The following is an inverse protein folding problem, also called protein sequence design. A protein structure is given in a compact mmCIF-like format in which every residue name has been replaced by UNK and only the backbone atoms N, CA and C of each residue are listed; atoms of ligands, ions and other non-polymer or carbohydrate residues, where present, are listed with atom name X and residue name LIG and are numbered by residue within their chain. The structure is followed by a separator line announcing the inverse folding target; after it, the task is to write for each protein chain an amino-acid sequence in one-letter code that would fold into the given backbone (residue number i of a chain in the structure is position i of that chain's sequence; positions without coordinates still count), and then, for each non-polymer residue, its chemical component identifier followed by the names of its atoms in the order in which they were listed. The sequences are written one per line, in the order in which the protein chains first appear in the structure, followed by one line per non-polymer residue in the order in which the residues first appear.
data_IF_460028766178
#
_entry.id   IF_460028766178
#
_cell.length_a   1.000
_cell.length_b   1.000
_cell.length_c   1.000
_cell.angle_alpha   90.00
_cell.angle_beta   90.00
_cell.angle_gamma   90.00
#
_symmetry.space_group_name_H-M   'P 1'
#
loop_
_entity.id
_entity.type
_entity.pdbx_description
1 polymer ?
#
# COMPACT_ATOMS: atom_id res chain seq x y z
N UNK A 1 -29.02 12.21 -5.61
CA UNK A 1 -29.43 13.69 -5.11
C UNK A 1 -27.90 14.20 -5.14
N UNK A 2 -27.32 15.42 -4.94
CA UNK A 2 -25.73 15.57 -4.24
C UNK A 2 -26.21 16.61 -3.46
N UNK A 3 -25.41 16.07 -2.09
CA UNK A 3 -25.63 16.11 -0.96
C UNK A 3 -23.91 16.71 -0.45
N UNK A 4 -24.17 17.98 0.62
CA UNK A 4 -22.83 18.28 1.18
C UNK A 4 -22.69 19.46 2.46
N UNK A 5 -21.50 19.80 2.77
CA UNK A 5 -21.23 20.92 3.52
C UNK A 5 -20.36 21.75 2.88
N UNK A 6 -20.51 22.99 2.99
CA UNK A 6 -19.45 24.17 2.93
C UNK A 6 -19.70 24.98 4.27
N UNK A 7 -18.08 25.62 4.18
CA UNK A 7 -18.31 26.94 4.95
C UNK A 7 -18.57 26.67 6.34
N UNK A 8 -18.35 25.74 7.44
CA UNK A 8 -18.50 25.56 8.79
C UNK A 8 -17.64 25.10 9.79
N UNK A 9 -17.45 26.10 10.66
CA UNK A 9 -16.59 25.46 12.12
C UNK A 9 -17.46 24.01 13.04
N UNK A 10 -16.99 23.36 13.16
CA UNK A 10 -17.63 21.94 13.47
C UNK A 10 -16.41 21.89 14.78
N UNK A 11 -16.48 22.02 15.97
CA UNK A 11 -15.66 21.44 17.27
C UNK A 11 -16.71 20.43 18.08
N UNK A 12 -15.89 19.32 18.25
CA UNK A 12 -16.68 18.21 18.23
C UNK A 12 -15.30 17.17 19.31
N UNK A 13 -16.30 17.37 20.58
CA UNK A 13 -15.10 16.54 22.21
C UNK A 13 -16.07 15.53 22.02
N UNK A 14 -15.20 14.59 21.99
CA UNK A 14 -16.19 12.76 22.27
C UNK A 14 -15.22 12.49 24.24
N UNK A 15 -15.86 12.24 25.03
CA UNK A 15 -15.17 12.54 25.88
C UNK A 15 -15.10 10.52 26.30
N UNK A 16 -16.26 9.99 25.46
CA UNK A 16 -16.15 8.33 25.35
C UNK A 16 -15.04 8.00 24.86
N UNK A 17 -14.72 6.96 25.19
CA UNK A 17 -13.90 5.62 24.62
C UNK A 17 -14.52 5.11 23.09
N UNK A 18 -15.61 5.71 22.83
CA UNK A 18 -16.25 4.53 21.61
C UNK A 18 -15.63 5.27 20.36
N UNK A 19 -15.81 4.73 19.16
CA UNK A 19 -15.25 5.13 17.95
C UNK A 19 -16.22 6.08 17.64
N UNK A 20 -16.44 7.14 16.90
CA UNK A 20 -17.22 8.18 16.49
C UNK A 20 -16.62 8.98 15.40
N UNK A 21 -17.53 8.95 14.07
CA UNK A 21 -17.08 10.08 13.44
C UNK A 21 -17.76 10.92 12.98
N UNK A 22 -17.36 12.13 12.67
CA UNK A 22 -18.45 13.45 12.38
C UNK A 22 -18.90 13.16 10.80
N UNK A 23 -18.64 13.21 10.21
CA UNK A 23 -18.98 13.12 8.76
C UNK A 23 -19.16 11.34 8.40
N UNK A 24 -20.45 11.37 7.97
CA UNK A 24 -20.24 9.86 8.02
C UNK A 24 -21.57 9.09 7.12
N UNK A 25 -20.69 7.98 6.13
CA UNK A 25 -21.16 7.31 5.31
C UNK A 25 -21.08 6.20 5.42
N UNK A 26 -21.44 5.24 6.09
CA UNK A 26 -21.18 3.47 6.54
C UNK A 26 -22.34 2.59 6.78
N UNK A 27 -22.27 1.66 5.50
CA UNK A 27 -23.52 0.73 5.69
C UNK A 27 -24.83 1.26 4.99
N UNK A 28 -24.74 2.54 4.58
CA UNK A 28 -25.88 2.97 3.26
C UNK A 28 -26.00 2.65 1.90
N UNK A 29 -27.11 2.86 1.03
CA UNK A 29 -27.27 2.22 0.20
C UNK A 29 -26.64 3.30 -0.59
N UNK A 30 -25.60 2.62 -1.83
CA UNK A 30 -24.53 3.85 -2.58
C UNK A 30 -24.91 5.13 -2.63
N UNK A 31 -24.07 6.26 -2.35
CA UNK A 31 -24.32 7.33 -2.46
C UNK A 31 -23.63 8.39 -3.38
N UNK A 32 -24.87 8.59 -4.04
CA UNK A 32 -24.00 8.92 -5.76
C UNK A 32 -23.56 10.16 -5.74
N UNK A 33 -23.39 11.36 -4.90
CA UNK A 33 -22.53 12.40 -5.20
C UNK A 33 -22.41 12.67 -3.50
N UNK A 34 -21.78 13.53 -2.89
CA UNK A 34 -21.01 14.08 -1.70
C UNK A 34 -19.91 15.39 -2.21
N UNK A 35 -20.10 16.53 -1.31
CA UNK A 35 -18.98 17.24 -1.33
C UNK A 35 -18.79 17.98 0.23
N UNK A 36 -17.27 17.92 0.64
CA UNK A 36 -17.35 18.63 2.01
C UNK A 36 -16.41 19.74 1.37
N UNK A 37 -16.36 20.86 1.45
CA UNK A 37 -15.87 22.21 1.12
C UNK A 37 -15.49 23.42 2.41
N UNK A 38 -14.09 23.62 2.41
CA UNK A 38 -13.88 24.92 3.49
C UNK A 38 -14.56 24.58 4.90
N UNK A 39 -14.28 23.23 5.36
CA UNK A 39 -14.96 22.83 6.90
C UNK A 39 -13.44 23.42 7.72
N UNK A 40 -13.61 24.53 8.69
CA UNK A 40 -12.73 23.82 10.11
C UNK A 40 -13.11 22.97 11.13
N UNK A 41 -12.54 21.81 11.29
CA UNK A 41 -12.90 21.01 11.97
C UNK A 41 -11.78 20.79 13.15
N UNK A 42 -12.55 20.23 14.64
CA UNK A 42 -11.44 20.41 15.19
C UNK A 42 -12.37 19.00 16.48
N UNK A 43 -11.82 18.09 16.37
CA UNK A 43 -11.73 16.62 16.76
C UNK A 43 -11.00 16.01 18.73
N UNK A 44 -11.75 15.91 19.33
CA UNK A 44 -10.90 14.68 20.17
C UNK A 44 -11.94 13.39 19.90
N UNK A 45 -10.75 12.78 20.02
CA UNK A 45 -11.37 11.00 20.48
C UNK A 45 -11.79 11.19 18.75
N UNK A 46 -12.67 11.74 18.07
CA UNK A 46 -12.89 11.34 16.71
C UNK A 46 -12.69 11.49 15.63
N UNK A 47 -13.18 10.51 14.82
CA UNK A 47 -12.85 10.74 12.93
C UNK A 47 -13.34 11.74 12.19
N UNK A 48 -12.43 12.63 11.30
CA UNK A 48 -13.09 13.75 10.70
C UNK A 48 -14.33 13.20 9.49
N UNK A 49 -13.66 12.34 9.00
CA UNK A 49 -14.23 11.43 7.62
C UNK A 49 -14.47 10.32 7.53
N UNK A 50 -15.71 9.51 7.46
CA UNK A 50 -15.64 8.12 6.82
C UNK A 50 -16.77 7.84 6.15
N UNK A 51 -16.57 7.71 4.90
CA UNK A 51 -17.10 7.24 3.50
C UNK A 51 -16.86 5.65 2.87
N UNK A 52 -17.53 5.54 2.97
CA UNK A 52 -17.46 4.37 2.14
C UNK A 52 -18.76 4.09 1.26
N UNK A 53 -18.15 3.41 -0.01
CA UNK A 53 -19.16 2.79 -1.16
C UNK A 53 -19.87 4.55 -1.69
N UNK A 54 -18.85 5.66 -1.70
CA UNK A 54 -19.40 6.84 -2.46
C UNK A 54 -18.71 6.93 -3.97
N UNK A 55 -19.80 7.67 -4.69
CA UNK A 55 -19.57 7.51 -6.63
C UNK A 55 -18.95 8.77 -7.08
N UNK A 56 -19.13 9.73 -6.30
CA UNK A 56 -18.59 11.45 -6.48
C UNK A 56 -18.36 11.73 -4.92
N UNK A 57 -17.23 11.82 -4.78
CA UNK A 57 -16.72 12.21 -3.60
C UNK A 57 -16.23 13.81 -3.80
N UNK A 58 -16.29 15.10 -2.95
CA UNK A 58 -14.88 15.92 -3.08
C UNK A 58 -15.10 16.29 -1.52
N UNK A 59 -14.01 16.35 -1.31
CA UNK A 59 -13.23 16.45 0.17
C UNK A 59 -12.36 17.75 -0.20
N UNK A 60 -12.47 19.15 -0.25
CA UNK A 60 -11.85 19.88 -0.33
C UNK A 60 -11.36 20.84 0.59
N UNK A 61 -10.31 21.79 0.68
CA UNK A 61 -9.63 22.69 1.37
C UNK A 61 -9.43 23.09 2.69
N UNK A 62 -9.90 21.63 2.91
CA UNK A 62 -10.70 21.29 4.49
C UNK A 62 -9.72 21.74 5.93
N UNK A 63 -9.33 22.35 6.70
CA UNK A 63 -8.59 22.24 7.90
C UNK A 63 -9.44 21.49 8.96
N UNK A 64 -8.28 20.01 9.23
CA UNK A 64 -8.77 18.81 10.32
C UNK A 64 -7.61 19.21 11.35
N UNK A 65 -8.08 19.13 12.20
CA UNK A 65 -7.50 18.81 13.97
C UNK A 65 -7.68 18.00 14.62
N UNK A 66 -6.96 16.72 14.21
CA UNK A 66 -7.61 15.38 15.15
C UNK A 66 -6.98 14.73 16.21
N UNK A 67 -7.37 15.19 17.41
CA UNK A 67 -6.30 14.67 19.06
C UNK A 67 -6.90 13.16 19.07
N UNK A 68 -7.35 12.40 18.27
CA UNK A 68 -7.67 11.00 18.65
C UNK A 68 -6.02 10.34 18.93
N UNK A 69 -6.66 9.78 19.84
CA UNK A 69 -5.57 8.50 20.68
C UNK A 69 -5.67 7.03 19.91
N UNK A 70 -6.62 6.78 19.34
CA UNK A 70 -6.96 5.88 18.78
C UNK A 70 -7.45 5.19 17.41
N UNK A 71 -8.08 6.79 16.76
CA UNK A 71 -8.66 6.66 15.22
C UNK A 71 -8.32 7.33 14.27
N UNK A 72 -7.56 6.89 13.09
CA UNK A 72 -7.06 7.80 11.87
C UNK A 72 -8.05 8.91 11.32
N UNK A 73 -7.71 9.73 10.93
CA UNK A 73 -8.38 11.60 10.47
C UNK A 73 -9.97 10.56 9.82
N UNK A 74 -9.20 10.29 9.23
CA UNK A 74 -9.82 9.80 7.16
C UNK A 74 -10.01 8.32 7.06
N UNK A 75 -11.45 8.13 6.70
CA UNK A 75 -11.38 7.01 6.20
C UNK A 75 -12.38 7.15 4.73
N UNK A 76 -11.65 6.99 3.53
CA UNK A 76 -12.04 7.12 2.42
C UNK A 76 -11.96 5.25 1.81
N UNK A 77 -13.19 4.70 2.04
CA UNK A 77 -13.23 3.02 1.40
C UNK A 77 -13.93 2.67 0.49
N UNK A 78 -13.47 2.05 -0.96
CA UNK A 78 -14.50 1.71 -1.63
C UNK A 78 -15.32 2.40 -2.23
N UNK A 79 -14.86 3.60 -2.50
CA UNK A 79 -15.28 5.05 -3.41
C UNK A 79 -14.72 5.15 -4.73
N UNK A 80 -15.76 5.75 -5.59
CA UNK A 80 -15.32 6.00 -7.15
C UNK A 80 -15.49 7.23 -7.05
N UNK A 81 -13.95 7.86 -7.85
CA UNK A 81 -14.06 8.87 -8.76
C UNK A 81 -14.18 9.77 -7.33
N UNK A 82 -13.24 9.93 -7.03
CA UNK A 82 -12.94 10.79 -5.33
C UNK A 82 -12.02 11.99 -5.69
N UNK A 83 -12.38 13.08 -5.45
CA UNK A 83 -11.43 14.32 -5.18
C UNK A 83 -11.28 14.64 -3.51
N UNK A 84 -9.71 14.81 -3.51
CA UNK A 84 -9.00 14.87 -2.33
C UNK A 84 -8.10 16.40 -2.57
N UNK A 85 -8.64 17.34 -2.19
CA UNK A 85 -7.68 18.58 -2.51
C UNK A 85 -7.31 19.53 -1.52
N UNK A 86 -6.36 19.69 -1.17
CA UNK A 86 -6.08 21.33 -0.41
C UNK A 86 -5.94 21.29 0.89
N UNK A 87 -6.67 19.95 1.30
CA UNK A 87 -6.85 20.10 2.65
C UNK A 87 -5.40 19.89 3.62
N UNK A 88 -5.83 20.37 5.18
CA UNK A 88 -4.73 20.44 5.68
C UNK A 88 -5.56 19.44 6.69
N UNK A 89 -4.46 18.45 7.51
CA UNK A 89 -5.15 17.68 8.15
C UNK A 89 -3.89 17.33 9.24
N UNK A 90 -3.79 18.03 10.36
CA UNK A 90 -3.01 17.71 11.35
C UNK A 90 -3.54 16.35 12.61
N UNK A 91 -2.85 15.39 12.84
CA UNK A 91 -3.21 13.85 13.69
C UNK A 91 -1.86 13.55 13.96
N UNK A 92 -3.05 12.55 15.14
CA UNK A 92 -2.30 12.03 16.44
C UNK A 92 -2.02 10.73 16.02
N UNK A 93 -2.96 10.31 15.48
CA UNK A 93 -3.15 8.58 15.86
C UNK A 93 -3.76 8.10 13.98
N UNK A 94 -3.52 7.04 13.77
CA UNK A 94 -3.77 6.10 12.80
C UNK A 94 -3.47 6.39 11.27
N UNK A 95 -3.65 6.11 10.16
CA UNK A 95 -3.41 6.66 8.94
C UNK A 95 -4.48 7.62 8.40
N UNK A 96 -4.14 8.06 7.36
CA UNK A 96 -5.04 8.52 6.31
C UNK A 96 -5.61 7.34 5.63
N UNK A 97 -6.82 7.10 5.76
CA UNK A 97 -7.21 5.29 5.05
C UNK A 97 -7.96 5.58 3.48
N UNK A 98 -7.00 5.34 2.50
CA UNK A 98 -7.87 5.42 1.19
C UNK A 98 -7.74 4.04 0.63
N UNK A 99 -8.16 3.01 0.95
CA UNK A 99 -8.44 1.60 0.51
C UNK A 99 -9.57 1.36 -0.56
N UNK A 100 -9.13 0.89 -1.38
CA UNK A 100 -10.42 0.14 -2.62
C UNK A 100 -10.94 0.96 -3.52
N UNK A 101 -10.28 1.99 -3.27
CA UNK A 101 -10.65 3.08 -4.33
C UNK A 101 -10.54 3.11 -5.66
N UNK A 102 -11.19 3.58 -6.80
CA UNK A 102 -11.45 2.89 -8.25
C UNK A 102 -11.18 3.95 -9.14
N UNK A 103 -10.98 5.63 -8.24
CA UNK A 103 -10.66 6.61 -9.44
C UNK A 103 -10.08 7.83 -8.05
N UNK A 104 -8.99 7.97 -7.71
CA UNK A 104 -8.57 8.91 -6.74
C UNK A 104 -7.73 10.09 -7.33
N UNK A 105 -7.95 11.29 -6.92
CA UNK A 105 -7.09 12.49 -6.99
C UNK A 105 -7.15 12.80 -5.79
N UNK A 106 -5.64 12.83 -5.07
CA UNK A 106 -5.18 13.45 -4.18
C UNK A 106 -3.83 14.34 -4.36
N UNK A 107 -4.92 15.46 -3.94
CA UNK A 107 -3.74 16.65 -4.40
C UNK A 107 -3.41 18.23 -3.83
N UNK A 108 -2.06 18.43 -3.73
CA UNK A 108 -2.16 19.71 -2.68
C UNK A 108 -2.67 19.78 -1.21
N UNK A 109 -2.39 18.49 -1.02
CA UNK A 109 -2.90 18.62 0.54
C UNK A 109 -1.96 18.40 1.52
N UNK A 110 -1.78 18.95 2.61
CA UNK A 110 -0.86 18.79 3.73
C UNK A 110 -1.35 17.99 5.01
N UNK A 111 -0.51 17.10 5.27
CA UNK A 111 -0.42 15.99 6.01
C UNK A 111 0.18 16.02 7.03
N UNK A 112 0.16 16.30 8.44
CA UNK A 112 1.43 16.70 9.29
C UNK A 112 0.62 15.47 10.48
N UNK A 113 1.57 14.63 10.68
CA UNK A 113 1.43 13.61 11.91
C UNK A 113 1.68 13.80 12.65
N UNK A 114 1.85 13.85 14.34
CA UNK A 114 2.18 14.54 15.62
C UNK A 114 2.21 12.85 16.56
N UNK A 115 3.82 12.56 16.03
CA UNK A 115 4.13 10.79 16.55
C UNK A 115 4.18 11.39 18.51
N UNK A 116 3.95 12.50 18.69
CA UNK A 116 4.80 12.49 20.74
C UNK A 116 3.51 12.21 21.19
N UNK A 117 2.46 12.00 20.73
CA UNK A 117 1.32 10.86 21.39
C UNK A 117 1.40 9.32 21.21
N UNK A 118 2.43 8.76 22.23
CA UNK A 118 2.82 7.56 21.87
C UNK A 118 1.60 6.78 23.01
N UNK A 119 0.79 5.84 22.28
CA UNK A 119 0.12 4.87 22.19
C UNK A 119 0.96 3.91 21.39
N UNK A 120 2.40 3.55 21.02
CA UNK A 120 2.74 2.01 21.52
C UNK A 120 2.62 1.49 22.62
N UNK A 121 1.07 0.70 22.68
CA UNK A 121 1.14 0.01 23.59
C UNK A 121 2.36 -1.29 23.40
N UNK A 122 2.85 -1.37 24.53
CA UNK A 122 4.15 -2.47 24.68
C UNK A 122 5.29 -2.58 23.25
N UNK A 123 5.76 -1.70 22.34
CA UNK A 123 6.53 -1.99 21.55
C UNK A 123 6.10 -2.07 20.31
N UNK A 124 4.91 -2.32 19.95
CA UNK A 124 4.22 -3.06 18.62
C UNK A 124 3.70 -1.36 17.97
N UNK A 125 4.03 -1.09 17.18
CA UNK A 125 3.39 0.14 16.16
C UNK A 125 2.07 -0.18 16.10
N UNK A 126 1.14 0.21 16.64
CA UNK A 126 -0.17 0.32 16.10
C UNK A 126 -0.43 1.22 14.80
N UNK A 127 -0.65 0.17 14.03
CA UNK A 127 -0.81 0.56 12.36
C UNK A 127 -0.16 2.71 12.40
N UNK A 128 0.53 3.14 12.15
CA UNK A 128 1.12 4.43 12.16
C UNK A 128 1.50 4.69 11.01
N UNK A 129 1.55 5.93 10.31
CA UNK A 129 2.16 6.61 8.93
C UNK A 129 1.33 7.82 8.62
N UNK A 130 1.27 7.97 7.24
CA UNK A 130 0.91 9.02 6.29
C UNK A 130 -0.75 8.54 5.81
N UNK A 131 -0.99 8.04 4.38
CA UNK A 131 -1.62 7.37 3.19
C UNK A 131 -1.49 5.81 3.29
N UNK A 132 -2.68 5.41 3.15
CA UNK A 132 -2.97 3.68 2.88
C UNK A 132 -3.47 3.98 1.79
N UNK A 133 -3.45 3.45 0.29
CA UNK A 133 -3.69 3.47 -0.80
C UNK A 133 -4.47 2.04 -1.45
N UNK A 134 -3.97 0.49 -0.46
CA UNK A 134 -4.18 -0.45 -0.74
C UNK A 134 -5.45 -0.83 -1.26
N UNK A 135 -5.39 -1.90 -2.18
CA UNK A 135 -6.64 -2.28 -3.57
C UNK A 135 -7.29 -1.44 -4.34
N UNK A 136 -6.45 -0.32 -4.31
CA UNK A 136 -7.02 0.94 -5.62
C UNK A 136 -6.39 0.87 -6.74
N UNK A 137 -7.19 1.74 -7.73
CA UNK A 137 -6.99 2.20 -9.19
C UNK A 137 -7.22 2.73 -9.80
N UNK A 138 -6.67 3.71 -10.76
CA UNK A 138 -6.32 5.03 -11.24
C UNK A 138 -6.04 5.64 -10.42
N UNK A 139 -5.02 5.81 -9.43
CA UNK A 139 -4.78 6.85 -8.46
C UNK A 139 -4.08 7.61 -8.84
N UNK A 140 -4.11 8.88 -8.48
CA UNK A 140 -3.30 10.36 -9.01
C UNK A 140 -2.98 10.99 -7.12
N UNK A 141 -1.49 10.46 -7.19
CA UNK A 141 -1.24 10.90 -5.56
C UNK A 141 -0.38 12.33 -5.99
N UNK A 142 -0.40 13.53 -6.22
CA UNK A 142 -0.20 14.91 -6.40
C UNK A 142 0.34 15.65 -5.46
N UNK A 143 1.57 16.19 -5.92
CA UNK A 143 2.18 17.34 -4.72
C UNK A 143 1.61 17.63 -3.64
N UNK A 144 1.27 16.46 -3.32
CA UNK A 144 1.16 16.45 -1.53
C UNK A 144 2.23 17.10 -0.47
N UNK A 145 2.27 16.93 0.60
CA UNK A 145 3.34 17.20 1.64
C UNK A 145 2.68 16.24 2.75
N UNK A 146 3.62 15.44 3.07
CA UNK A 146 3.12 14.47 4.38
C UNK A 146 4.40 14.27 5.31
N UNK A 147 4.38 14.81 6.46
CA UNK A 147 5.18 15.31 7.65
C UNK A 147 4.76 14.50 8.91
N UNK A 148 5.78 14.03 9.39
CA UNK A 148 5.89 13.33 10.63
C UNK A 148 6.55 13.81 11.32
N UNK A 149 5.79 15.02 12.95
CA UNK A 149 6.58 15.49 13.66
C UNK A 149 7.03 14.48 15.03
N UNK A 150 7.85 14.91 15.82
CA UNK A 150 8.51 13.85 16.94
C UNK A 150 8.47 12.01 16.76
N UNK A 151 8.76 11.99 15.15
CA UNK A 151 8.91 10.79 14.22
C UNK A 151 10.04 9.51 15.62
N UNK A 152 9.63 8.39 16.36
CA UNK A 152 11.01 7.72 17.01
C UNK A 152 12.07 7.24 15.56
N UNK A 153 12.55 6.98 16.45
CA UNK A 153 14.12 6.47 15.86
C UNK A 153 13.44 5.02 15.46
N UNK A 154 12.82 4.07 16.08
CA UNK A 154 12.57 2.92 16.18
C UNK A 154 11.56 2.30 15.15
N UNK A 155 11.14 3.46 14.73
CA UNK A 155 9.98 2.63 13.43
C UNK A 155 9.64 1.63 12.60
N UNK A 156 10.43 0.71 12.93
CA UNK A 156 10.76 -0.53 12.10
C UNK A 156 9.17 -1.37 11.90
N UNK A 157 9.40 -1.13 10.55
CA UNK A 157 8.04 -1.65 9.52
C UNK A 157 6.76 -1.31 10.09
N UNK A 158 6.42 0.03 10.17
CA UNK A 158 5.45 0.84 9.93
C UNK A 158 5.60 2.78 10.00
N UNK A 159 5.30 3.45 9.84
CA UNK A 159 5.14 4.84 9.49
C UNK A 159 5.58 5.59 8.47
N UNK A 160 4.80 4.33 7.44
CA UNK A 160 5.33 4.89 5.85
C UNK A 160 4.49 6.07 5.41
N UNK A 161 5.04 6.82 4.80
CA UNK A 161 4.45 8.26 4.45
C UNK A 161 3.39 8.20 3.58
N UNK A 162 3.62 7.33 2.26
CA UNK A 162 2.68 6.40 1.41
C UNK A 162 2.98 4.95 1.28
N UNK A 163 1.49 4.40 1.65
CA UNK A 163 1.80 2.45 0.90
C UNK A 163 0.53 1.59 0.56
N UNK A 164 1.22 0.51 0.31
CA UNK A 164 0.01 0.04 -0.01
C UNK A 164 0.34 -1.37 0.34
N UNK A 165 -0.47 -2.40 0.73
CA UNK A 165 -0.13 -3.94 1.48
C UNK A 165 -1.36 -4.50 1.48
N UNK A 166 -1.09 -5.84 0.91
CA UNK A 166 -2.66 -6.72 1.48
C UNK A 166 -2.68 -7.05 3.07
N UNK A 167 -3.48 -5.74 3.32
CA UNK A 167 -3.36 -6.00 4.75
C UNK A 167 -4.93 -7.14 5.20
N UNK A 168 -5.51 -8.30 4.50
CA UNK A 168 -6.99 -8.69 4.65
C UNK A 168 -7.20 -9.30 4.09
N UNK A 169 -6.07 -10.34 3.48
CA UNK A 169 -6.55 -11.57 2.28
C UNK A 169 -5.63 -12.51 2.09
N UNK A 170 -5.73 -13.39 2.96
CA UNK A 170 -5.21 -14.56 3.10
C UNK A 170 -5.51 -15.62 2.43
N UNK A 171 -6.74 -15.31 2.24
CA UNK A 171 -7.43 -16.31 1.24
C UNK A 171 -7.74 -16.06 -0.01
N UNK A 172 -7.13 -15.25 -0.94
CA UNK A 172 -7.04 -15.03 -2.46
C UNK A 172 -5.86 -15.33 -3.08
N UNK A 173 -4.76 -15.93 -1.86
CA UNK A 173 -3.48 -16.33 -2.58
C UNK A 173 -3.19 -17.63 -3.78
N UNK A 174 -2.86 -18.10 -4.22
CA UNK A 174 -2.64 -19.29 -4.68
C UNK A 174 -1.25 -19.20 -5.68
N UNK A 175 -0.78 -20.44 -5.97
CA UNK A 175 0.49 -19.62 -6.88
C UNK A 175 1.00 -21.87 -7.73
N UNK A 176 0.88 -21.95 -8.76
CA UNK A 176 0.86 -23.38 -9.51
C UNK A 176 1.42 -23.27 -10.68
N UNK A 177 1.54 -24.63 -11.42
CA UNK A 177 2.07 -25.10 -12.47
C UNK A 177 0.59 -25.54 -13.51
N UNK A 178 0.31 -24.52 -14.85
CA UNK A 178 -0.24 -24.18 -15.37
C UNK A 178 -0.21 -26.04 -16.10
N UNK A 179 -0.92 -27.02 -16.31
CA UNK A 179 -1.40 -28.39 -17.23
C UNK A 179 -2.14 -28.22 -17.82
N UNK A 180 -3.07 -27.48 -18.48
CA UNK A 180 -3.64 -27.57 -19.30
C UNK A 180 -3.76 -25.61 -19.62
N UNK A 181 -4.12 -25.34 -21.00
CA UNK A 181 -4.37 -23.89 -21.29
C UNK A 181 -5.41 -23.83 -22.85
N UNK A 182 -6.20 -23.08 -22.27
CA UNK A 182 -6.98 -22.38 -23.89
C UNK A 182 -6.64 -20.99 -23.88
N UNK A 183 -7.44 -20.34 -24.92
CA UNK A 183 -7.36 -19.37 -25.04
C UNK A 183 -8.25 -18.16 -23.63
N UNK A 184 -9.23 -18.61 -23.30
CA UNK A 184 -9.89 -18.00 -22.00
C UNK A 184 -9.82 -18.84 -20.77
N UNK A 185 -9.22 -19.94 -20.49
CA UNK A 185 -8.83 -21.00 -19.28
C UNK A 185 -7.42 -21.42 -19.58
N UNK A 186 -7.55 -21.62 -17.28
CA UNK A 186 -6.44 -22.27 -17.43
C UNK A 186 -6.21 -23.49 -16.35
N UNK A 187 -6.30 -24.32 -15.88
CA UNK A 187 -6.07 -25.68 -15.31
C UNK A 187 -5.08 -26.21 -15.18
N UNK A 188 -5.02 -26.66 -14.17
CA UNK A 188 -3.88 -27.12 -12.58
C UNK A 188 -4.59 -28.58 -12.12
N UNK A 189 -4.08 -29.57 -12.74
CA UNK A 189 -4.41 -30.80 -11.92
C UNK A 189 -4.03 -30.58 -10.39
N UNK A 190 -2.88 -30.20 -10.14
CA UNK A 190 -2.29 -30.54 -8.59
C UNK A 190 -2.88 -29.04 -8.34
N UNK A 191 -3.44 -28.47 -8.80
CA UNK A 191 -3.90 -27.13 -7.62
C UNK A 191 -4.34 -27.27 -6.61
N UNK A 192 -4.48 -26.42 -5.25
CA UNK A 192 -4.90 -26.78 -4.34
C UNK A 192 -5.92 -25.78 -3.83
N UNK A 193 -6.67 -24.85 -4.68
CA UNK A 193 -7.31 -23.90 -4.77
C UNK A 193 -8.24 -23.77 -3.60
N UNK A 194 -8.74 -22.89 -2.56
CA UNK A 194 -9.65 -22.58 -2.05
C UNK A 194 -10.91 -22.47 -2.76
N UNK A 195 -12.33 -22.76 -2.61
CA UNK A 195 -13.29 -22.55 -3.02
C UNK A 195 -13.40 -20.40 -2.98
N UNK A 196 -13.82 -20.15 -3.79
CA UNK A 196 -14.17 -18.68 -3.78
C UNK A 196 -15.83 -18.59 -4.59
N UNK A 197 -16.28 -17.88 -3.55
CA UNK A 197 -17.17 -17.41 -3.38
C UNK A 197 -17.81 -16.24 -4.52
N UNK A 198 -18.89 -15.80 -5.08
CA UNK A 198 -19.35 -15.03 -5.85
C UNK A 198 -19.18 -13.80 -4.75
N UNK A 199 -19.37 -13.45 -3.61
CA UNK A 199 -19.22 -12.50 -3.07
C UNK A 199 -17.89 -11.92 -2.35
N UNK A 200 -16.73 -13.07 -2.92
CA UNK A 200 -15.63 -12.65 -2.60
C UNK A 200 -14.92 -12.06 -3.74
N UNK A 201 -15.33 -12.33 -5.06
CA UNK A 201 -14.86 -11.69 -5.95
C UNK A 201 -15.18 -10.63 -6.80
N UNK A 202 -16.69 -9.98 -6.02
CA UNK A 202 -17.85 -8.99 -6.00
C UNK A 202 -16.76 -7.93 -4.77
N UNK A 203 -15.89 -8.47 -4.30
CA UNK A 203 -15.51 -7.61 -3.13
C UNK A 203 -14.08 -7.48 -3.43
N UNK A 204 -13.09 -8.46 -4.35
CA UNK A 204 -11.54 -7.60 -3.98
C UNK A 204 -11.63 -9.00 -5.82
N UNK A 205 -11.10 -8.10 -6.90
CA UNK A 205 -11.40 -8.82 -8.15
C UNK A 205 -9.86 -9.11 -7.98
N UNK A 206 -10.04 -10.75 -8.76
CA UNK A 206 -8.82 -11.65 -8.31
C UNK A 206 -8.29 -11.90 -9.73
N UNK A 207 -6.69 -11.84 -9.43
CA UNK A 207 -6.31 -12.09 -11.00
C UNK A 207 -5.24 -13.24 -11.32
N UNK A 208 -5.19 -13.92 -12.20
CA UNK A 208 -4.29 -15.02 -12.43
C UNK A 208 -3.19 -14.26 -13.46
N UNK A 209 -1.71 -14.36 -12.98
CA UNK A 209 -0.55 -13.51 -13.53
C UNK A 209 0.38 -15.19 -13.85
N UNK A 210 1.06 -14.32 -14.51
CA UNK A 210 2.46 -15.70 -15.60
C UNK A 210 3.74 -15.07 -15.13
N UNK A 211 4.23 -16.36 -14.58
CA UNK A 211 5.32 -16.40 -13.60
C UNK A 211 6.42 -16.21 -14.83
N UNK A 212 6.50 -17.31 -15.79
CA UNK A 212 7.33 -18.52 -16.68
C UNK A 212 6.77 -17.97 -18.04
N UNK A 213 7.94 -18.38 -19.34
CA UNK A 213 7.67 -18.39 -20.26
C UNK A 213 7.17 -17.29 -21.23
N UNK A 214 6.95 -17.46 -22.86
CA UNK A 214 7.29 -16.41 -23.56
C UNK A 214 6.23 -15.32 -23.08
N UNK A 215 4.77 -16.37 -22.02
CA UNK A 215 3.65 -14.90 -21.54
C UNK A 215 4.22 -14.62 -19.97
N UNK A 216 5.38 -14.28 -19.87
CA UNK A 216 5.36 -14.03 -18.59
C UNK A 216 5.57 -12.35 -18.31
N UNK A 217 4.24 -12.14 -17.26
CA UNK A 217 3.95 -10.67 -16.80
C UNK A 217 2.40 -10.18 -17.65
N UNK A 218 1.87 -11.36 -18.43
CA UNK A 218 0.43 -11.33 -18.94
C UNK A 218 -0.14 -11.57 -17.89
N UNK A 219 -1.43 -11.67 -17.37
CA UNK A 219 -2.36 -11.56 -16.25
C UNK A 219 -4.07 -11.47 -16.96
N UNK A 220 -4.77 -11.87 -16.63
CA UNK A 220 -6.43 -11.85 -16.91
C UNK A 220 -7.13 -11.80 -15.80
N UNK A 221 -8.00 -10.93 -15.87
CA UNK A 221 -9.11 -10.87 -14.53
C UNK A 221 -9.81 -12.48 -14.19
N UNK A 222 -10.06 -12.99 -12.95
CA UNK A 222 -10.78 -14.44 -12.90
C UNK A 222 -12.46 -14.29 -13.01
N UNK A 223 -13.07 -14.84 -13.63
CA UNK A 223 -14.29 -14.26 -14.03
C UNK A 223 -15.07 -16.11 -12.63
N UNK A 224 -14.78 -17.24 -12.90
CA UNK A 224 -14.80 -18.54 -11.82
C UNK A 224 -13.59 -18.96 -11.98
N UNK A 225 -13.73 -19.97 -10.42
CA UNK A 225 -12.86 -20.99 -10.20
C UNK A 225 -13.57 -22.06 -9.84
N UNK A 226 -13.54 -23.21 -10.92
CA UNK A 226 -14.40 -24.38 -10.57
C UNK A 226 -13.03 -25.40 -9.78
N UNK A 227 -13.28 -25.30 -8.29
CA UNK A 227 -12.28 -26.25 -7.76
C UNK A 227 -12.30 -28.37 -7.81
N UNK A 228 -13.63 -28.17 -8.65
CA UNK A 228 -13.60 -29.56 -8.82
C UNK A 228 -12.99 -30.06 -10.22
N UNK A 229 -13.05 -29.26 -11.23
CA UNK A 229 -12.38 -29.68 -12.09
C UNK A 229 -10.89 -28.73 -12.52
N UNK A 230 -10.67 -27.92 -11.20
CA UNK A 230 -9.25 -27.24 -10.83
C UNK A 230 -9.14 -26.16 -12.43
N UNK A 231 -10.04 -25.61 -12.84
CA UNK A 231 -10.03 -24.90 -14.12
C UNK A 231 -10.72 -23.06 -13.69
N UNK A 232 -9.51 -22.61 -13.80
CA UNK A 232 -10.48 -20.90 -14.17
C UNK A 232 -10.97 -20.67 -15.62
N UNK A 233 -11.66 -19.61 -15.51
CA UNK A 233 -12.37 -18.96 -16.62
C UNK A 233 -11.77 -17.30 -16.45
N UNK A 234 -11.18 -16.98 -17.47
CA UNK A 234 -10.80 -15.66 -17.75
C UNK A 234 -11.79 -14.62 -18.07
N UNK A 235 -11.42 -13.53 -18.13
CA UNK A 235 -12.38 -12.41 -18.92
C UNK A 235 -12.08 -11.99 -19.80
N UNK A 236 -10.48 -12.47 -20.51
CA UNK A 236 -10.40 -12.03 -22.33
C UNK A 236 -9.25 -13.15 -22.31
N UNK A 237 -8.81 -13.35 -23.89
CA UNK A 237 -8.08 -14.21 -23.96
C UNK A 237 -6.64 -13.87 -23.80
N UNK A 238 -5.70 -14.74 -23.61
CA UNK A 238 -4.10 -14.67 -23.90
C UNK A 238 -3.70 -14.42 -25.04
N UNK A 239 -2.86 -13.18 -24.40
CA UNK A 239 -2.10 -12.43 -25.42
C UNK A 239 -0.63 -11.81 -25.33
N UNK A 240 0.64 -12.85 -25.73
CA UNK A 240 0.37 -14.16 -25.59
C UNK A 240 -0.15 -15.18 -25.14
N UNK A 241 -0.55 -15.75 -25.86
CA UNK A 241 -0.72 -17.18 -24.99
C UNK A 241 0.42 -18.09 -23.99
N UNK A 242 0.09 -18.49 -22.56
CA UNK A 242 1.10 -19.23 -21.73
C UNK A 242 1.39 -20.79 -22.66
N UNK A 243 1.81 -21.07 -22.09
CA UNK A 243 2.61 -22.48 -22.38
C UNK A 243 2.27 -23.32 -21.36
N UNK A 244 1.90 -25.22 -21.56
CA UNK A 244 1.66 -25.52 -19.88
C UNK A 244 2.93 -25.84 -20.18
N UNK A 245 2.83 -25.95 -18.42
CA UNK A 245 3.85 -25.89 -17.92
C UNK A 245 4.25 -24.37 -16.86
N UNK A 246 3.61 -23.64 -17.61
CA UNK A 246 3.80 -21.77 -17.28
C UNK A 246 3.13 -21.88 -15.76
N UNK A 247 4.40 -21.46 -15.12
CA UNK A 247 4.33 -20.72 -13.59
C UNK A 247 3.38 -19.86 -13.30
N UNK A 248 2.16 -20.17 -12.67
CA UNK A 248 1.45 -18.94 -12.40
C UNK A 248 1.12 -18.15 -11.17
N UNK A 249 0.42 -17.03 -11.07
CA UNK A 249 -0.23 -16.69 -9.30
C UNK A 249 -1.68 -16.38 -9.51
N UNK A 250 -1.89 -16.91 -8.37
CA UNK A 250 -3.36 -16.26 -8.34
C UNK A 250 -3.33 -15.56 -7.11
N UNK A 251 -3.80 -14.00 -7.33
CA UNK A 251 -4.24 -12.69 -6.27
C UNK A 251 -5.11 -11.19 -6.46
N UNK A 252 -5.07 -11.07 -5.73
CA UNK A 252 -5.69 -9.63 -5.82
C UNK A 252 -4.65 -8.51 -6.06
N UNK A 253 -4.29 -7.69 -6.93
CA UNK A 253 -3.55 -6.36 -7.07
C UNK A 253 -3.93 -5.43 -5.56
N UNK A 254 -2.32 -5.26 -5.08
CA UNK A 254 -2.87 -4.17 -4.09
C UNK A 254 -2.85 -2.76 -4.56
N UNK A 255 -2.26 -2.61 -5.40
CA UNK A 255 -2.37 -1.05 -6.47
C UNK A 255 -2.08 -1.46 -7.88
N UNK A 256 -2.80 -0.26 -8.31
CA UNK A 256 -2.98 -0.73 -9.97
C UNK A 256 -2.84 1.05 -10.63
N UNK A 257 -2.34 1.03 -11.67
CA UNK A 257 -2.55 2.59 -12.64
C UNK A 257 -2.05 3.46 -11.93
N UNK A 258 -1.42 3.85 -11.11
CA UNK A 258 -1.22 4.62 -9.89
C UNK A 258 0.08 5.36 -10.27
N UNK A 259 -0.22 6.63 -10.17
CA UNK A 259 1.23 7.51 -10.34
C UNK A 259 0.90 8.42 -8.99
N UNK A 260 2.30 8.33 -8.42
CA UNK A 260 2.83 9.00 -7.01
C UNK A 260 3.96 9.79 -7.15
N UNK A 261 3.56 11.34 -7.43
CA UNK A 261 4.34 12.30 -8.29
C UNK A 261 4.25 13.17 -7.33
N UNK A 262 4.92 14.44 -7.28
CA UNK A 262 5.64 15.65 -7.33
C UNK A 262 5.39 15.75 -5.17
N UNK A 263 5.34 14.71 -4.89
CA UNK A 263 4.98 14.85 -3.55
C UNK A 263 6.31 15.23 -2.48
N UNK A 264 5.93 15.90 -1.12
CA UNK A 264 7.19 15.92 -0.24
C UNK A 264 6.91 15.64 0.99
N UNK A 265 8.02 14.80 1.37
CA UNK A 265 7.73 14.01 2.46
C UNK A 265 8.98 14.10 3.43
N UNK A 266 8.33 14.22 4.24
CA UNK A 266 9.31 14.91 5.47
C UNK A 266 9.60 14.35 6.81
N UNK A 267 10.75 13.67 7.13
CA UNK A 267 10.76 13.06 8.34
C UNK A 267 9.73 11.94 8.77
N UNK A 268 9.33 11.01 7.88
CA UNK A 268 8.73 10.15 7.94
C UNK A 268 9.12 8.52 8.67
N UNK A 269 9.18 7.75 9.19
CA UNK A 269 10.18 6.78 9.51
C UNK A 269 10.13 5.63 8.05
N UNK A 270 8.81 5.69 7.19
CA UNK A 270 9.29 5.10 6.25
C UNK A 270 8.57 6.23 4.61
N UNK A 271 9.49 5.99 3.88
CA UNK A 271 9.28 6.66 2.58
C UNK A 271 7.84 6.36 1.81
N UNK A 272 8.55 5.91 0.17
CA UNK A 272 6.90 5.28 -0.04
C UNK A 272 7.18 3.84 -0.07
N UNK A 273 6.59 3.06 0.17
CA UNK A 273 6.11 1.71 0.34
C UNK A 273 5.00 0.50 -0.36
N UNK A 274 5.44 0.56 -1.50
CA UNK A 274 4.57 -0.33 -2.68
C UNK A 274 4.85 -1.98 -1.95
N UNK A 275 4.31 -2.30 -0.54
CA UNK A 275 3.88 -3.71 -0.23
C UNK A 275 3.31 -4.07 -1.92
N UNK A 276 3.88 -5.73 -1.68
CA UNK A 276 2.93 -6.98 -2.26
C UNK A 276 2.77 -6.30 -3.44
N UNK A 277 3.80 -6.08 -4.30
CA UNK A 277 3.74 -5.39 -5.83
C UNK A 277 2.43 -4.39 -6.04
N UNK A 278 2.52 -4.42 -7.49
CA UNK A 278 1.58 -3.12 -8.17
C UNK A 278 1.70 -3.41 -9.84
N UNK A 279 0.72 -2.96 -10.20
CA UNK A 279 0.67 -3.15 -11.86
C UNK A 279 0.45 -1.48 -12.28
N UNK A 280 1.32 -1.61 -13.34
CA UNK A 280 1.32 -0.03 -14.10
C UNK A 280 1.09 1.29 -12.61
N UNK A 281 2.08 0.76 -12.41
CA UNK A 281 2.46 2.34 -11.49
C UNK A 281 4.15 3.05 -11.19
N UNK A 282 3.96 4.37 -11.15
CA UNK A 282 5.38 5.30 -11.52
C UNK A 282 4.73 5.65 -10.32
N UNK A 283 6.17 6.01 -9.51
CA UNK A 283 6.60 6.89 -8.26
C UNK A 283 7.69 7.76 -9.07
N UNK A 284 7.19 9.27 -9.33
CA UNK A 284 7.99 9.61 -10.05
C UNK A 284 7.96 11.58 -9.39
N UNK A 285 9.30 11.98 -9.49
CA UNK A 285 9.87 13.52 -9.10
C UNK A 285 9.32 13.39 -7.66
N UNK A 286 9.33 12.48 -6.58
CA UNK A 286 8.96 13.00 -5.22
C UNK A 286 10.41 13.74 -4.33
N UNK A 287 10.25 14.22 -3.47
CA UNK A 287 10.98 14.80 -2.76
C UNK A 287 11.16 14.07 -0.93
N UNK A 288 11.88 13.39 -0.85
CA UNK A 288 11.76 13.07 0.48
C UNK A 288 13.31 12.56 1.36
N UNK A 289 13.08 14.08 2.61
CA UNK A 289 13.79 14.55 3.26
C UNK A 289 13.90 13.86 4.39
N UNK A 290 14.84 13.18 5.27
CA UNK A 290 14.95 12.37 6.20
C UNK A 290 13.72 11.32 6.49
N UNK A 291 13.46 10.76 5.46
CA UNK A 291 12.36 9.67 5.33
C UNK A 291 13.12 8.65 4.80
N UNK A 292 12.55 7.43 5.36
CA UNK A 292 13.65 6.00 4.26
C UNK A 292 13.56 6.79 3.11
N UNK A 293 13.78 5.70 2.00
CA UNK A 293 13.86 5.66 0.93
C UNK A 293 12.01 4.90 0.16
N UNK A 294 12.27 4.80 -1.62
CA UNK A 294 11.15 4.28 -1.81
C UNK A 294 11.40 2.64 -2.15
N UNK A 295 10.53 2.18 -1.61
CA UNK A 295 10.53 0.60 -1.91
C UNK A 295 9.28 -0.03 -2.35
N UNK A 296 9.81 -0.89 -3.75
CA UNK A 296 8.98 -1.72 -4.49
C UNK A 296 8.94 -3.04 -3.98
N UNK A 297 8.02 -3.59 -3.23
CA UNK A 297 8.15 -5.20 -2.62
C UNK A 297 7.18 -6.54 -3.74
N UNK A 298 8.09 -7.15 -3.35
CA UNK A 298 7.37 -8.42 -4.13
C UNK A 298 7.36 -9.71 -3.31
N UNK A 299 6.18 -10.47 -2.96
CA UNK A 299 7.02 -11.75 -1.47
C UNK A 299 6.14 -13.06 -2.51
N UNK A 300 7.30 -14.13 -2.65
CA UNK A 300 6.66 -15.51 -2.06
C UNK A 300 6.82 -15.61 -0.61
N UNK A 301 5.90 -16.39 -0.13
CA UNK A 301 5.39 -17.02 1.02
C UNK A 301 5.15 -18.49 1.27
N UNK A 302 5.12 -19.19 1.82
CA UNK A 302 4.48 -20.34 2.69
C UNK A 302 2.80 -19.58 3.25
N UNK A 303 2.13 -20.13 3.07
CA UNK A 303 1.18 -19.70 4.08
C UNK A 303 1.12 -20.16 5.28
N UNK A 304 1.10 -19.86 6.46
CA UNK A 304 1.08 -20.94 8.04
C UNK A 304 0.20 -22.08 7.62
N UNK A 305 0.93 -23.71 7.92
CA UNK A 305 0.43 -24.67 7.67
C UNK A 305 -0.81 -24.95 8.85
N UNK A 306 -0.58 -23.93 9.91
CA UNK A 306 -2.01 -23.89 10.87
C UNK A 306 -3.02 -23.22 10.55
N UNK A 307 -3.26 -22.81 9.83
CA UNK A 307 -4.28 -21.97 9.02
C UNK A 307 -4.80 -22.58 7.49
N UNK A 308 -3.68 -23.01 7.01
CA UNK A 308 -3.91 -23.38 5.47
C UNK A 308 -2.90 -24.78 5.37
N UNK A 309 -3.60 -26.34 5.83
CA UNK A 309 -2.54 -27.47 6.13
C UNK A 309 -2.29 -27.67 4.54
N UNK A 310 -2.67 -27.20 3.33
CA UNK A 310 -2.50 -27.91 1.81
C UNK A 310 -1.00 -26.98 1.70
N UNK A 311 -0.62 -26.13 2.10
CA UNK A 311 0.44 -25.79 2.36
C UNK A 311 0.47 -24.39 0.81
N UNK A 312 -0.62 -24.10 0.87
CA UNK A 312 -0.46 -22.87 0.07
C UNK A 312 0.40 -21.89 0.00
N UNK A 313 0.37 -21.63 -1.38
CA UNK A 313 1.49 -20.11 -1.11
C UNK A 313 1.18 -18.94 -1.92
N UNK A 314 1.49 -17.94 -1.50
CA UNK A 314 1.67 -16.84 -1.94
C UNK A 314 2.63 -16.38 -2.98
N UNK A 315 2.34 -15.10 -4.20
CA UNK A 315 3.62 -15.08 -5.21
C UNK A 315 2.84 -13.56 -5.81
N UNK A 316 2.95 -12.76 -4.55
CA UNK A 316 2.87 -11.15 -5.37
C UNK A 316 4.16 -10.95 -5.97
N UNK A 317 2.91 -10.01 -7.27
CA UNK A 317 4.59 -9.90 -8.65
C UNK A 317 4.05 -8.24 -8.65
N UNK A 318 4.68 -6.85 -8.65
CA UNK A 318 5.15 -6.13 -9.39
C UNK A 318 5.15 -6.09 -11.23
N UNK A 319 4.27 -5.25 -11.58
CA UNK A 319 4.78 -5.61 -13.43
C UNK A 319 4.51 -3.93 -13.97
N UNK A 320 4.97 -4.02 -14.89
CA UNK A 320 5.37 -2.53 -15.65
C UNK A 320 5.08 -1.28 -14.52
N UNK A 321 5.92 -1.46 -13.69
CA UNK A 321 6.07 -0.27 -12.34
C UNK A 321 7.59 0.84 -13.01
N UNK A 322 7.56 1.86 -12.19
CA UNK A 322 8.48 2.72 -12.40
C UNK A 322 8.86 3.50 -11.40
N UNK A 323 10.15 4.05 -10.71
CA UNK A 323 10.35 4.56 -10.15
C UNK A 323 11.49 5.81 -10.40
N UNK A 324 11.11 6.97 -10.81
CA UNK A 324 11.90 7.64 -11.76
C UNK A 324 12.12 9.38 -10.89
N UNK A 325 13.33 10.00 -11.15
CA UNK A 325 13.66 10.95 -11.25
C UNK A 325 13.25 11.60 -9.51
N UNK A 326 13.41 10.56 -8.82
CA UNK A 326 13.13 11.13 -7.76
C UNK A 326 14.35 11.73 -6.33
N UNK A 327 14.34 12.47 -5.62
CA UNK A 327 15.52 13.29 -4.68
C UNK A 327 14.82 12.28 -3.31
N UNK A 328 16.07 11.74 -2.75
CA UNK A 328 15.79 11.26 -0.99
C UNK A 328 17.04 11.86 -0.56
N UNK A 329 16.83 12.58 0.47
CA UNK A 329 17.86 13.44 1.54
C UNK A 329 18.02 12.64 2.52
N UNK A 330 19.23 12.25 3.18
CA UNK A 330 19.47 12.23 4.63
C UNK A 330 20.48 13.23 5.41
N UNK A 331 19.73 14.15 5.58
CA UNK A 331 20.58 15.36 6.67
C UNK A 331 20.27 15.12 8.08
N UNK A 332 19.64 14.07 8.62
CA UNK A 332 19.67 13.87 9.76
C UNK A 332 20.62 12.91 10.99
N UNK A 333 21.28 12.18 9.64
CA UNK A 333 21.28 10.78 10.03
C UNK A 333 20.98 9.75 10.70
N UNK A 334 19.76 9.97 10.35
CA UNK A 334 18.89 9.16 11.54
C UNK A 334 17.91 7.74 10.40
N UNK A 335 17.74 8.19 9.33
CA UNK A 335 17.58 7.27 8.56
C UNK A 335 18.06 6.77 7.62
N UNK A 336 18.33 5.53 6.60
CA UNK A 336 18.83 5.54 5.25
C UNK A 336 18.01 6.11 4.22
N UNK A 337 18.56 6.97 3.29
CA UNK A 337 18.07 7.43 1.97
C UNK A 337 18.30 6.38 0.83
N UNK A 338 17.64 5.45 0.39
CA UNK A 338 17.34 4.38 -0.71
C UNK A 338 16.25 4.29 -1.94
N UNK A 339 16.76 3.32 -3.00
CA UNK A 339 15.57 3.02 -3.77
C UNK A 339 15.63 1.39 -3.72
N UNK A 340 14.76 0.13 -3.14
CA UNK A 340 14.91 -0.34 -3.27
C UNK A 340 13.41 -1.44 -4.22
N UNK A 341 14.20 -2.47 -4.66
CA UNK A 341 13.57 -3.69 -5.48
C UNK A 341 13.34 -4.86 -4.73
N UNK A 342 12.87 -4.70 -3.60
CA UNK A 342 12.41 -6.08 -2.73
C UNK A 342 11.99 -7.19 -3.18
N UNK A 343 12.66 -8.58 -3.59
CA UNK A 343 11.75 -9.99 -4.40
C UNK A 343 12.33 -10.49 -2.49
N UNK A 344 10.97 -10.64 -2.16
CA UNK A 344 11.45 -11.62 -0.62
C UNK A 344 11.16 -12.86 -0.90
N UNK A 345 11.47 -14.35 -0.84
CA UNK A 345 11.37 -15.58 -0.55
C UNK A 345 11.78 -15.89 0.83
N UNK A 346 10.50 -16.43 1.47
CA UNK A 346 10.24 -16.46 2.49
C UNK A 346 10.45 -18.10 3.00
N UNK A 347 10.89 -18.84 2.06
CA UNK A 347 11.42 -20.38 2.20
C UNK A 347 12.15 -20.64 0.81
N UNK A 348 13.05 -21.81 1.51
CA UNK A 348 14.28 -22.44 1.11
C UNK A 348 13.45 -23.01 -0.22
N UNK A 349 12.28 -23.37 -0.51
CA UNK A 349 11.51 -24.16 -1.48
C UNK A 349 10.63 -22.78 -2.27
N UNK A 350 11.36 -21.91 -2.27
CA UNK A 350 10.57 -20.79 -2.67
C UNK A 350 10.60 -20.84 -4.46
N UNK A 351 9.20 -20.54 -4.57
CA UNK A 351 8.61 -20.13 -6.13
C UNK A 351 9.70 -19.96 -7.23
N UNK A 352 10.19 -20.36 -8.19
CA UNK A 352 11.02 -19.77 -9.19
C UNK A 352 10.66 -19.37 -10.25
N UNK A 353 9.54 -18.83 -10.01
CA UNK A 353 8.88 -17.67 -10.77
C UNK A 353 9.37 -16.04 -10.88
N UNK A 354 9.36 -15.42 -11.43
CA UNK A 354 9.52 -14.18 -11.55
C UNK A 354 8.41 -13.34 -10.70
N UNK A 355 9.28 -12.42 -9.82
CA UNK A 355 8.10 -11.43 -8.64
C UNK A 355 8.27 -10.41 -9.06
N UNK A 356 9.42 -9.56 -10.07
CA UNK A 356 8.88 -7.95 -10.81
C UNK A 356 9.60 -8.37 -12.50
N UNK A 357 8.41 -7.81 -13.36
CA UNK A 357 8.26 -8.17 -14.60
C UNK A 357 8.64 -6.54 -15.36
N UNK A 358 9.57 -6.26 -16.07
CA UNK A 358 9.37 -4.61 -16.45
C UNK A 358 9.18 -3.83 -15.96
N UNK A 359 10.01 -3.49 -14.93
CA UNK A 359 10.37 -2.53 -13.60
C UNK A 359 11.81 -1.70 -14.33
N UNK A 360 11.48 -0.25 -14.32
CA UNK A 360 12.25 0.56 -14.44
C UNK A 360 12.37 1.67 -13.32
N UNK A 361 13.81 1.35 -13.24
CA UNK A 361 14.38 2.25 -12.14
C UNK A 361 15.37 3.23 -12.86
N UNK A 362 15.51 4.50 -12.58
CA UNK A 362 16.59 5.68 -13.44
C UNK A 362 16.01 7.27 -12.68
N UNK A 363 16.91 7.64 -12.61
CA UNK A 363 17.08 9.29 -12.85
C UNK A 363 16.67 9.80 -11.29
N UNK A 364 16.99 9.14 -10.50
CA UNK A 364 16.63 9.07 -9.23
C UNK A 364 18.00 9.54 -8.51
N UNK A 365 18.28 10.64 -7.41
CA UNK A 365 19.10 11.68 -6.74
C UNK A 365 19.37 10.67 -5.58
N UNK A 366 19.87 10.08 -4.56
CA UNK A 366 20.05 9.71 -3.43
C UNK A 366 21.57 10.33 -2.89
N UNK A 367 21.17 10.95 -1.40
CA UNK A 367 22.05 11.92 -1.02
C UNK A 367 21.96 11.19 0.45
N UNK A 368 22.66 10.37 0.58
CA UNK A 368 23.07 9.88 2.26
C UNK A 368 23.88 10.65 3.04
N UNK A 369 23.86 10.13 3.96
CA UNK A 369 24.09 11.31 5.21
C UNK A 369 25.58 11.45 5.19
N UNK A 370 26.33 12.62 5.62
CA UNK A 370 27.67 12.78 4.96
C UNK A 370 28.24 12.44 6.34
N UNK A 371 28.38 11.10 6.85
CA UNK A 371 28.79 10.70 8.22
C UNK A 371 30.31 11.55 8.45
N UNK A 372 30.56 12.04 9.29
CA UNK A 372 31.54 13.15 9.81
C UNK A 372 32.34 11.90 10.51
N UNK A 373 33.57 11.60 9.90
CA UNK A 373 34.18 10.40 10.32
C UNK A 373 35.35 10.38 11.84
N UNK A 374 34.85 11.97 12.90
CA UNK A 374 35.42 11.56 14.28
C UNK A 374 33.72 12.08 14.88
N UNK A 375 32.56 11.28 14.22
CA UNK A 375 31.60 11.37 15.08
C UNK A 375 31.68 9.89 15.60
N UNK A 376 31.41 9.60 17.04
CA UNK A 376 30.84 8.65 18.13
C UNK A 376 29.58 7.93 17.50
N UNK A 377 29.33 7.11 17.21
CA UNK A 377 28.32 6.05 16.71
C UNK A 377 28.04 5.64 18.48
N UNK A 378 26.96 5.61 18.96
CA UNK A 378 26.07 5.03 20.31
C UNK A 378 25.57 4.39 20.00
N UNK A 379 25.74 2.63 20.57
CA UNK A 379 25.32 1.44 20.02
C UNK A 379 23.63 1.71 20.27
N UNK A 380 23.36 2.21 21.06
CA UNK A 380 22.20 2.03 21.95
C UNK A 380 21.09 2.88 22.52
N UNK A 381 21.28 3.90 21.70
CA UNK A 381 20.34 5.66 21.67
C UNK A 381 20.10 6.18 20.61
N UNK A 382 20.54 5.43 19.29
CA UNK A 382 20.37 6.54 17.75
C UNK A 382 20.82 5.62 16.68
N UNK A 383 21.45 4.46 16.51
CA UNK A 383 21.93 3.91 15.16
C UNK A 383 21.63 4.07 14.34
N UNK A 384 22.35 4.83 13.25
CA UNK A 384 22.55 4.64 11.84
C UNK A 384 22.98 3.02 11.99
N UNK A 385 21.75 2.35 11.57
CA UNK A 385 22.08 0.93 11.09
C UNK A 385 23.47 1.17 9.63
N UNK A 386 23.99 0.00 9.16
CA UNK A 386 25.09 0.51 8.26
C UNK A 386 24.26 1.02 6.92
N UNK A 387 23.18 0.56 6.92
CA UNK A 387 22.27 1.18 5.51
C UNK A 387 21.89 2.32 5.63
N UNK A 388 22.74 3.04 6.59
CA UNK A 388 22.01 4.86 6.62
C UNK A 388 23.71 5.65 5.90
N UNK A 389 24.76 4.77 5.44
CA UNK A 389 25.94 5.34 5.12
C UNK A 389 25.63 5.31 3.60
N UNK A 390 25.47 4.09 3.32
CA UNK A 390 25.28 3.71 1.84
C UNK A 390 24.35 3.85 1.15
N UNK A 391 24.02 4.41 -0.06
CA UNK A 391 22.66 4.46 -1.04
C UNK A 391 23.42 3.07 -1.83
N UNK A 392 22.37 2.28 -1.31
CA UNK A 392 22.06 0.62 -1.63
C UNK A 392 20.82 0.70 -2.82
N UNK A 393 21.43 0.22 -3.95
CA UNK A 393 20.67 -0.26 -4.74
C UNK A 393 20.33 -1.75 -4.75
N UNK A 394 19.56 -2.45 -3.76
CA UNK A 394 19.56 -3.69 -3.39
C UNK A 394 18.48 -4.76 -4.71
N UNK A 395 19.43 -5.54 -5.65
CA UNK A 395 18.39 -6.14 -5.91
C UNK A 395 19.20 -7.28 -5.38
N UNK A 396 18.33 -8.41 -5.34
CA UNK A 396 18.17 -9.68 -5.46
C UNK A 396 17.59 -10.24 -4.05
N UNK A 397 16.94 -12.01 -3.85
CA UNK A 397 16.70 -12.22 -2.43
C UNK A 397 17.24 -11.86 -1.69
N UNK A 398 16.30 -10.66 -0.66
CA UNK A 398 16.76 -11.03 0.75
C UNK A 398 17.49 -12.70 1.34
N UNK A 399 17.97 -12.28 2.44
CA UNK A 399 18.27 -13.89 3.25
C UNK A 399 16.83 -13.88 3.30
N UNK A 400 17.06 -15.41 3.38
CA UNK A 400 15.52 -15.91 3.92
C UNK A 400 15.38 -15.54 5.46
N UNK A 401 14.45 -14.75 5.99
CA UNK A 401 14.19 -14.47 7.26
C UNK A 401 14.31 -15.91 7.94
N UNK A 402 14.21 -16.29 9.03
CA UNK A 402 14.10 -17.00 9.75
C UNK A 402 12.68 -16.71 10.23
N UNK A 403 11.98 -18.09 9.84
CA UNK A 403 10.37 -17.99 10.01
C UNK A 403 10.33 -17.16 11.24
N UNK A 404 9.11 -16.19 11.80
CA UNK A 404 9.05 -15.50 12.57
C UNK A 404 8.02 -16.29 13.68
N UNK A 405 8.99 -17.04 14.40
CA UNK A 405 8.43 -18.17 15.55
C UNK A 405 7.47 -17.16 16.55
#
# INVERSE_FOLDING_TARGET
SLSGMTDLGVFAVNPSTSACALLWNRGSSKISKLFFNNLNIHLENCRAFWFEGTDNLLVQNNRVDSHSSRNGPVYLVGNSRVSFLGNNITYNFGRVQMQNNSTLLMQHNSLIRDAQNKDMDGGTAIESGGVELSFGTKLQVLDNTIQTLNAPVGEAGDGEAIMSQQSTVQNVLDAGSATAITSTTLSDTNALWGTVTESRLARYPEVVAILTGPASGEWRNIISIDTRSKSLLLDKPWDPAPEVGSLYSIFTWTLMHTNIQGNKLIDNPNGIVLYDGCYDCTVQNNTLTNSRGIVLRAVDEALNPSAYPESRRVHHVAIRSSITNNTIINTSGLRPAYVALNAEAFDKNSYRGAGMIDIQVTGNIIEPYSANPNQTYVPKLNEITQEGLFPCFLFGPARVKDAVT
#
